data_IF_251731317625
#
_entry.id   IF_251731317625
#
_cell.length_a   1.000
_cell.length_b   1.000
_cell.length_c   1.000
_cell.angle_alpha   90.00
_cell.angle_beta   90.00
_cell.angle_gamma   90.00
#
_symmetry.space_group_name_H-M   'P 1'
#
loop_
_entity.id
_entity.type
_entity.pdbx_description
1 polymer ?
#
# COMPACT_ATOMS: atom_id res chain seq x y z
N UNK A 1 3.01 -18.56 1.09
CA UNK A 1 2.21 -17.35 1.77
C UNK A 1 1.41 -17.10 0.58
N UNK A 2 -0.06 -17.12 0.20
CA UNK A 2 -0.21 -16.42 -0.97
C UNK A 2 -0.79 -14.94 -0.73
N UNK A 3 -0.19 -13.69 -1.38
CA UNK A 3 0.15 -12.27 -1.00
C UNK A 3 -1.24 -12.11 -1.72
N UNK A 4 -2.35 -11.47 -0.74
CA UNK A 4 -3.99 -11.50 -1.59
C UNK A 4 -3.98 -10.25 -1.35
N UNK A 5 -3.03 -9.19 -2.30
CA UNK A 5 -3.13 -7.63 -1.96
C UNK A 5 -3.27 -7.24 -3.35
N UNK A 6 -4.65 -6.29 -3.13
CA UNK A 6 -5.43 -5.55 -4.51
C UNK A 6 -5.62 -4.55 -4.20
N UNK A 7 -6.28 -3.39 -5.24
CA UNK A 7 -6.18 -2.06 -5.24
C UNK A 7 -7.12 -1.85 -3.77
N UNK A 8 -8.33 -2.76 -3.97
CA UNK A 8 -9.80 -2.48 -3.14
C UNK A 8 -9.10 -3.14 -1.40
N UNK A 9 -7.87 -3.82 -1.63
CA UNK A 9 -7.24 -4.27 -0.14
C UNK A 9 -7.69 -2.47 0.85
N UNK A 10 -8.11 -2.75 2.23
CA UNK A 10 -8.07 -1.59 2.53
C UNK A 10 -6.38 -1.48 3.51
N UNK A 11 -5.81 0.06 3.53
CA UNK A 11 -4.77 0.09 3.93
C UNK A 11 -4.33 -0.13 5.10
N UNK A 12 -5.84 -0.15 6.31
CA UNK A 12 -5.44 -0.80 7.48
C UNK A 12 -5.45 -2.15 7.38
N UNK A 13 -5.99 -2.94 6.32
CA UNK A 13 -5.44 -4.13 6.77
C UNK A 13 -4.14 -4.60 6.32
N UNK A 14 -3.93 -3.86 4.88
CA UNK A 14 -2.54 -4.13 4.88
C UNK A 14 -2.00 -3.46 5.43
N UNK A 15 -1.95 -2.51 6.11
CA UNK A 15 -0.97 -2.13 7.40
C UNK A 15 -0.73 -2.97 9.20
N UNK A 16 -1.90 -4.05 9.13
CA UNK A 16 -2.01 -5.01 9.75
C UNK A 16 -1.19 -6.20 9.74
N UNK A 17 -1.96 -6.50 8.58
CA UNK A 17 -0.75 -7.78 8.01
C UNK A 17 0.33 -7.76 7.47
N UNK A 18 1.31 -6.55 6.67
CA UNK A 18 1.88 -6.28 6.17
C UNK A 18 1.89 -4.71 6.07
N UNK A 19 2.74 -4.58 7.87
CA UNK A 19 3.28 -3.40 7.97
C UNK A 19 4.75 -3.20 7.96
N UNK A 20 4.78 -4.15 6.42
CA UNK A 20 6.32 -3.37 6.18
C UNK A 20 6.22 -2.98 4.48
N UNK A 21 4.60 -3.17 3.64
CA UNK A 21 4.27 -2.43 3.15
C UNK A 21 4.18 -0.63 3.02
N UNK A 22 3.89 -0.69 4.61
CA UNK A 22 3.67 1.31 4.72
C UNK A 22 4.75 1.43 4.53
N UNK A 23 5.77 0.83 5.16
CA UNK A 23 7.34 1.69 4.46
C UNK A 23 7.74 1.73 3.22
N UNK A 24 7.41 0.81 2.49
CA UNK A 24 7.55 0.66 1.16
C UNK A 24 6.71 2.07 0.32
N UNK A 25 5.43 2.23 0.69
CA UNK A 25 4.30 3.43 0.16
C UNK A 25 5.21 4.53 0.26
N UNK A 26 5.77 4.36 1.74
CA UNK A 26 6.54 5.77 2.36
C UNK A 26 7.26 6.33 1.24
N UNK A 27 8.51 5.22 1.17
CA UNK A 27 9.77 5.74 -0.09
C UNK A 27 9.23 6.13 -1.09
N UNK A 28 7.95 5.72 -1.68
CA UNK A 28 7.27 6.15 -2.66
C UNK A 28 6.87 7.33 -2.94
N UNK A 29 6.26 7.79 -1.82
CA UNK A 29 5.88 9.46 -1.57
C UNK A 29 4.48 9.08 -1.09
N UNK A 30 3.89 7.63 -1.48
CA UNK A 30 2.49 7.24 -0.64
C UNK A 30 2.68 7.47 0.86
N UNK A 31 1.57 8.27 1.30
CA UNK A 31 1.70 8.72 2.84
C UNK A 31 0.45 7.76 3.34
N UNK A 32 0.56 6.76 3.99
CA UNK A 32 -0.95 5.40 4.27
C UNK A 32 -0.51 5.82 5.69
N UNK A 33 -0.15 6.91 5.90
CA UNK A 33 -0.52 6.85 7.65
C UNK A 33 -0.85 9.03 7.48
N UNK A 34 -1.85 8.99 8.45
CA UNK A 34 -2.02 10.73 8.18
C UNK A 34 -2.73 11.09 9.59
N UNK A 35 -1.72 12.36 10.39
CA UNK A 35 -2.28 12.64 11.75
C UNK A 35 -1.91 11.93 12.75
N UNK A 36 -1.38 10.30 12.21
CA UNK A 36 -1.17 9.30 13.12
C UNK A 36 -1.62 8.24 13.43
N UNK A 37 -2.88 8.35 12.44
CA UNK A 37 -3.64 7.14 12.05
C UNK A 37 -3.28 6.66 10.72
N UNK A 38 -3.62 5.64 10.89
CA UNK A 38 -4.04 4.60 9.12
C UNK A 38 -4.94 5.61 8.37
N UNK A 39 -5.38 5.53 7.25
CA UNK A 39 -6.45 5.77 6.04
C UNK A 39 -7.18 4.64 6.42
N UNK A 40 -8.77 5.27 6.53
CA UNK A 40 -9.23 4.41 5.96
C UNK A 40 -9.90 4.50 4.52
N UNK A 41 -8.75 4.17 4.04
CA UNK A 41 -9.09 4.44 2.08
C UNK A 41 -8.67 3.15 1.94
N UNK A 42 -8.77 2.83 0.59
CA UNK A 42 -8.59 1.49 -0.09
C UNK A 42 -7.11 2.25 -1.17
N UNK A 43 -6.24 0.88 -1.49
CA UNK A 43 -4.62 0.83 -1.95
C UNK A 43 -4.79 1.93 -3.06
N UNK A 44 -6.33 1.89 -3.86
CA UNK A 44 -6.10 2.04 -5.36
C UNK A 44 -6.40 3.18 -4.60
N UNK A 45 -7.75 4.18 -4.29
CA UNK A 45 -7.95 5.11 -3.94
C UNK A 45 -6.63 6.01 -3.11
N UNK A 46 -5.71 5.82 -2.00
CA UNK A 46 -4.36 6.12 -1.80
C UNK A 46 -3.51 6.38 -2.72
N UNK A 47 -3.41 5.04 -3.72
CA UNK A 47 -2.56 5.37 -4.92
C UNK A 47 -2.58 6.55 -5.96
N UNK A 48 -4.05 6.98 -6.20
CA UNK A 48 -4.92 7.99 -7.02
C UNK A 48 -5.02 9.28 -6.14
N UNK A 49 -4.93 9.56 -4.62
CA UNK A 49 -4.74 10.62 -3.88
C UNK A 49 -3.53 11.18 -4.16
N UNK A 50 -1.98 10.20 -3.82
CA UNK A 50 -0.82 10.43 -3.79
C UNK A 50 -0.42 10.63 -5.81
N UNK A 51 -1.64 11.35 -6.77
CA UNK A 51 -1.04 11.00 -8.07
C UNK A 51 -0.53 10.19 -8.59
N UNK A 52 -0.49 8.75 -8.31
CA UNK A 52 0.33 7.88 -8.78
C UNK A 52 -0.21 7.45 -9.91
N UNK A 53 0.53 7.79 -11.05
CA UNK A 53 -0.07 7.50 -12.47
C UNK A 53 0.02 5.84 -12.58
N UNK A 54 0.16 5.47 -12.12
CA UNK A 54 0.81 4.04 -12.25
C UNK A 54 0.04 2.81 -11.11
N UNK A 55 -1.35 2.85 -10.15
CA UNK A 55 -1.09 1.91 -9.26
C UNK A 55 -0.71 0.45 -9.17
N UNK A 56 -1.52 -0.17 -10.64
CA UNK A 56 -1.14 -1.66 -10.67
C UNK A 56 0.69 -2.00 -10.71
N UNK A 57 1.04 -0.36 -11.25
CA UNK A 57 2.78 -1.21 -11.37
C UNK A 57 3.41 -0.78 -9.82
N UNK A 58 2.81 -0.06 -9.00
CA UNK A 58 3.26 -0.23 -6.98
C UNK A 58 2.77 -1.09 -7.04
N UNK A 59 1.40 -1.66 -7.25
CA UNK A 59 0.94 -2.68 -6.08
C UNK A 59 2.04 -3.73 -6.92
N UNK A 60 2.30 -4.23 -8.47
CA UNK A 60 3.33 -5.54 -7.87
C UNK A 60 4.60 -5.47 -8.19
N UNK A 61 5.15 -4.33 -7.71
CA UNK A 61 6.77 -3.78 -7.07
C UNK A 61 6.10 -4.37 -5.40
N UNK A 62 5.44 -3.86 -4.70
CA UNK A 62 4.59 -4.17 -3.37
C UNK A 62 4.66 -5.67 -3.30
N UNK A 63 4.06 -6.16 -4.13
CA UNK A 63 3.48 -8.12 -3.88
C UNK A 63 5.49 -8.43 -4.09
N UNK A 64 6.13 -7.78 -4.85
CA UNK A 64 7.45 -8.64 -5.25
C UNK A 64 8.25 -8.63 -3.82
N UNK A 65 8.48 -6.99 -3.49
CA UNK A 65 8.76 -6.91 -2.28
C UNK A 65 8.30 -7.57 -0.97
N UNK A 66 7.29 -7.84 -0.59
CA UNK A 66 6.47 -8.73 0.24
C UNK A 66 7.05 -10.31 -0.02
N UNK A 67 7.07 -10.32 -1.25
CA UNK A 67 7.78 -11.79 -1.85
C UNK A 67 9.21 -12.53 -1.15
N UNK A 68 10.23 -11.20 -0.79
CA UNK A 68 11.03 -11.28 -1.34
C UNK A 68 11.41 -11.04 0.49
N UNK A 69 10.54 -10.93 1.24
CA UNK A 69 10.69 -10.73 2.87
C UNK A 69 9.97 -12.10 3.76
#
# INVERSE_FOLDING_TARGET
MDIEVSLETPVEDLVEKYPEAVGFLSRHGVRCIRCGEPLWCTLGELLREDDIENPQRLLDELIEYLREK
#
